data_IF_390863606940
#
_entry.id   IF_390863606940
#
_cell.length_a   1.000
_cell.length_b   1.000
_cell.length_c   1.000
_cell.angle_alpha   90.00
_cell.angle_beta   90.00
_cell.angle_gamma   90.00
#
_symmetry.space_group_name_H-M   'P 1'
#
loop_
_entity.id
_entity.type
_entity.pdbx_description
1 polymer ?
#
# COMPACT_ATOMS: atom_id res chain seq x y z
N UNK A 1 2.74 61.07 26.98
CA UNK A 1 1.11 61.65 26.46
C UNK A 1 0.98 60.71 25.60
N UNK A 2 -0.26 60.29 25.81
CA UNK A 2 -0.92 59.35 25.21
C UNK A 2 -2.49 60.51 24.58
N UNK A 3 -2.64 60.27 23.50
CA UNK A 3 -4.04 60.71 23.09
C UNK A 3 -4.65 59.95 22.44
N UNK A 4 -5.99 60.17 22.10
CA UNK A 4 -6.80 58.35 22.31
C UNK A 4 -8.22 58.77 21.13
N UNK A 5 -8.60 57.34 21.64
CA UNK A 5 -10.17 56.92 20.77
C UNK A 5 -9.98 56.94 19.48
N UNK A 6 -10.60 55.89 18.87
CA UNK A 6 -12.22 55.50 19.16
C UNK A 6 -12.42 54.07 19.80
N UNK A 7 -13.91 53.74 20.32
CA UNK A 7 -14.50 53.20 21.01
C UNK A 7 -14.76 51.47 20.39
N UNK A 8 -14.58 50.51 20.79
CA UNK A 8 -15.38 49.26 21.24
C UNK A 8 -15.97 49.14 19.59
N UNK A 9 -14.86 48.00 18.76
CA UNK A 9 -15.45 47.21 17.67
C UNK A 9 -14.35 45.49 18.54
N UNK A 10 -15.37 44.67 18.63
CA UNK A 10 -14.61 43.63 19.46
C UNK A 10 -13.44 42.67 18.46
N UNK A 11 -12.26 42.46 19.41
CA UNK A 11 -11.15 42.20 18.40
C UNK A 11 -11.15 40.74 18.39
N UNK A 12 -11.79 40.06 17.32
CA UNK A 12 -11.59 38.86 16.34
C UNK A 12 -10.18 39.24 16.18
N UNK A 13 -9.01 39.08 16.76
CA UNK A 13 -7.47 39.19 16.20
C UNK A 13 -7.25 37.80 15.55
N UNK A 14 -7.44 37.38 14.27
CA UNK A 14 -7.29 36.00 13.59
C UNK A 14 -5.71 36.38 13.59
N UNK A 15 -5.28 35.59 14.62
CA UNK A 15 -3.79 35.25 14.95
C UNK A 15 -3.63 34.32 13.99
N UNK A 16 -2.96 34.75 13.24
CA UNK A 16 -2.01 34.24 11.90
C UNK A 16 -1.04 33.05 12.60
N UNK A 17 -1.74 32.22 12.88
CA UNK A 17 -0.68 30.67 13.29
C UNK A 17 0.33 30.17 12.45
N UNK A 18 1.09 30.90 12.53
CA UNK A 18 2.54 30.17 11.68
C UNK A 18 2.46 29.16 11.88
N UNK A 19 2.16 27.99 11.21
CA UNK A 19 2.51 26.73 11.24
C UNK A 19 3.95 26.61 10.86
N UNK A 20 5.14 26.56 12.19
CA UNK A 20 6.47 25.94 12.29
C UNK A 20 6.16 24.44 11.98
N UNK A 21 6.50 24.16 10.90
CA UNK A 21 7.16 22.41 10.63
C UNK A 21 8.29 22.20 11.09
N UNK A 22 8.11 20.57 11.84
CA UNK A 22 9.04 20.25 12.68
C UNK A 22 10.28 20.32 11.68
N UNK A 23 11.82 19.53 11.46
CA UNK A 23 12.85 19.48 11.14
C UNK A 23 12.60 17.96 9.99
N UNK A 24 13.09 18.25 9.00
CA UNK A 24 12.11 17.00 8.02
C UNK A 24 13.28 15.70 8.46
N UNK A 25 12.77 14.43 8.93
CA UNK A 25 13.36 13.84 9.17
C UNK A 25 13.33 12.38 8.10
N UNK A 26 14.25 11.85 7.36
CA UNK A 26 14.04 11.43 6.10
C UNK A 26 14.47 9.96 6.56
N UNK A 27 14.75 9.42 7.30
CA UNK A 27 14.99 8.34 7.51
C UNK A 27 14.42 6.95 7.56
N UNK A 28 12.97 6.87 7.94
CA UNK A 28 11.78 6.21 7.53
C UNK A 28 11.42 6.46 6.51
N UNK A 29 11.31 7.22 5.78
CA UNK A 29 10.40 7.57 4.46
C UNK A 29 11.75 6.87 3.39
N UNK A 30 13.40 7.26 3.60
CA UNK A 30 14.31 5.99 2.73
C UNK A 30 14.03 4.63 2.95
N UNK A 31 13.96 4.35 4.28
CA UNK A 31 13.92 2.31 4.98
C UNK A 31 12.21 2.30 4.25
N UNK A 32 11.58 3.06 4.00
CA UNK A 32 10.04 2.26 3.46
C UNK A 32 10.06 2.12 2.07
N UNK A 33 10.86 3.29 1.45
CA UNK A 33 11.21 2.95 -0.31
C UNK A 33 12.18 2.06 -0.39
N UNK A 34 13.15 1.60 0.35
CA UNK A 34 14.04 0.44 -0.12
C UNK A 34 13.13 -0.83 0.39
N UNK A 35 12.53 -0.95 0.84
CA UNK A 35 11.53 -2.06 1.72
C UNK A 35 10.66 -2.00 0.09
N UNK A 36 9.87 -1.01 -0.43
CA UNK A 36 9.15 -1.12 -1.29
C UNK A 36 9.27 -1.69 -2.35
N UNK A 37 11.20 -1.17 -2.76
CA UNK A 37 11.42 -1.84 -3.75
C UNK A 37 11.79 -3.31 -4.26
N UNK A 38 12.23 -3.57 -2.74
CA UNK A 38 12.06 -5.32 -2.48
C UNK A 38 10.80 -5.71 -2.77
N UNK A 39 9.67 -5.14 -2.04
CA UNK A 39 8.47 -5.76 -2.76
C UNK A 39 8.12 -5.91 -3.89
N UNK A 40 8.12 -4.57 -4.91
CA UNK A 40 8.48 -4.62 -5.94
C UNK A 40 8.76 -5.78 -6.80
N UNK A 41 10.12 -6.21 -6.43
CA UNK A 41 10.95 -6.82 -7.20
C UNK A 41 10.32 -8.15 -7.03
N UNK A 42 9.87 -8.84 -5.58
CA UNK A 42 8.79 -10.05 -5.47
C UNK A 42 7.28 -9.75 -6.21
N UNK A 43 6.90 -8.74 -6.30
CA UNK A 43 5.73 -8.35 -7.05
C UNK A 43 6.08 -8.82 -8.54
N UNK A 44 7.01 -8.42 -8.63
CA UNK A 44 7.48 -8.81 -10.49
C UNK A 44 7.56 -10.27 -10.52
N UNK A 45 7.93 -11.23 -9.58
CA UNK A 45 8.28 -12.48 -9.78
C UNK A 45 6.98 -12.97 -9.98
N UNK A 46 5.86 -12.35 -8.99
CA UNK A 46 4.10 -13.03 -9.26
C UNK A 46 3.69 -12.82 -10.65
N UNK A 47 3.87 -12.01 -11.08
CA UNK A 47 3.19 -11.08 -12.44
C UNK A 47 3.84 -11.92 -13.17
N UNK A 48 5.54 -12.02 -13.37
CA UNK A 48 5.97 -12.67 -14.92
C UNK A 48 5.54 -14.41 -14.72
N UNK A 49 5.51 -15.05 -13.34
CA UNK A 49 5.01 -16.78 -13.47
C UNK A 49 3.42 -16.80 -13.65
N UNK A 50 2.59 -15.87 -13.56
CA UNK A 50 0.75 -15.78 -13.89
C UNK A 50 1.13 -15.45 -15.34
N UNK A 51 1.40 -14.24 -16.08
CA UNK A 51 1.09 -13.98 -17.46
C UNK A 51 2.54 -15.20 -17.97
N UNK A 52 3.20 -15.90 -17.71
CA UNK A 52 3.86 -16.61 -18.66
C UNK A 52 3.71 -18.19 -18.51
N UNK A 53 2.63 -18.75 -17.32
CA UNK A 53 1.59 -20.15 -17.06
C UNK A 53 0.29 -20.06 -16.81
N UNK A 54 -0.42 -20.29 -18.04
CA UNK A 54 -1.70 -20.55 -18.32
C UNK A 54 -2.36 -21.33 -17.09
N UNK A 55 -1.71 -22.24 -17.15
CA UNK A 55 -1.99 -23.65 -15.74
C UNK A 55 -1.65 -22.77 -14.41
N UNK A 56 -0.63 -22.14 -14.16
CA UNK A 56 -1.18 -21.73 -12.91
C UNK A 56 -1.98 -20.60 -12.19
N UNK A 57 -1.98 -19.96 -13.59
CA UNK A 57 -3.12 -18.46 -13.35
C UNK A 57 -4.70 -19.29 -13.31
N UNK A 58 -4.90 -20.28 -13.98
CA UNK A 58 -6.16 -20.82 -13.86
C UNK A 58 -6.20 -21.79 -12.33
N UNK A 59 -5.72 -22.74 -11.83
CA UNK A 59 -5.33 -23.23 -10.73
C UNK A 59 -5.73 -22.51 -9.91
N UNK A 60 -5.30 -20.95 -9.91
CA UNK A 60 -5.55 -20.14 -8.60
C UNK A 60 -6.87 -19.58 -8.84
N UNK A 61 -7.45 -19.27 -10.73
CA UNK A 61 -8.99 -18.42 -9.99
C UNK A 61 -9.89 -19.91 -10.06
N UNK A 62 -9.31 -21.29 -10.20
CA UNK A 62 -10.22 -22.09 -10.09
C UNK A 62 -10.53 -22.22 -8.42
N UNK A 63 -8.86 -22.09 -7.75
CA UNK A 63 -9.04 -22.03 -5.91
C UNK A 63 -9.96 -21.08 -5.39
N UNK A 64 -9.64 -19.82 -6.25
CA UNK A 64 -10.19 -18.89 -5.22
C UNK A 64 -11.78 -18.66 -5.65
N UNK A 65 -12.15 -19.05 -7.20
CA UNK A 65 -13.72 -19.24 -7.22
C UNK A 65 -14.48 -20.35 -6.10
N UNK A 66 -13.36 -21.31 -5.41
CA UNK A 66 -13.81 -22.18 -4.71
C UNK A 66 -13.70 -21.90 -3.28
N UNK A 67 -13.49 -20.41 -2.98
CA UNK A 67 -12.96 -19.72 -1.75
C UNK A 67 -11.92 -20.72 -1.00
N UNK A 68 -10.94 -21.19 -1.80
CA UNK A 68 -9.84 -22.36 -1.04
C UNK A 68 -8.54 -21.26 -1.02
N UNK A 69 -8.50 -19.80 0.05
CA UNK A 69 -7.43 -19.38 0.43
C UNK A 69 -5.96 -19.55 0.78
N UNK A 70 -6.06 -20.93 1.58
CA UNK A 70 -4.86 -21.75 1.94
C UNK A 70 -3.94 -22.18 0.54
N UNK A 71 -5.21 -22.48 -0.38
CA UNK A 71 -4.62 -23.27 -1.80
C UNK A 71 -3.91 -21.93 -2.38
N UNK A 72 -4.74 -20.90 -2.73
CA UNK A 72 -4.72 -19.79 -3.23
C UNK A 72 -3.04 -18.94 -2.66
N UNK A 73 -2.58 -19.45 -1.51
CA UNK A 73 -1.75 -18.84 -0.35
C UNK A 73 -0.91 -19.88 -0.79
N UNK A 74 -0.97 -20.71 -1.11
CA UNK A 74 0.40 -21.71 -1.52
C UNK A 74 0.97 -21.69 -3.03
N UNK A 75 -0.12 -21.93 -4.24
CA UNK A 75 0.27 -21.32 -5.45
C UNK A 75 1.06 -20.17 -5.76
N UNK A 76 0.82 -19.29 -4.43
CA UNK A 76 1.06 -17.67 -4.26
C UNK A 76 2.82 -17.66 -4.21
N UNK A 77 2.96 -18.67 -2.97
CA UNK A 77 4.43 -18.78 -2.50
C UNK A 77 5.32 -19.41 -3.50
N UNK A 78 4.42 -20.65 -4.27
CA UNK A 78 5.29 -21.28 -5.29
C UNK A 78 5.90 -20.51 -6.71
N UNK A 79 5.70 -19.39 -6.40
CA UNK A 79 6.26 -18.79 -7.85
C UNK A 79 7.82 -17.93 -7.37
N UNK A 80 8.18 -18.25 -5.82
CA UNK A 80 9.74 -17.84 -5.53
C UNK A 80 9.70 -16.42 -4.53
N UNK A 81 8.01 -15.83 -4.61
CA UNK A 81 8.32 -14.60 -3.72
C UNK A 81 9.05 -14.85 -2.10
N UNK A 82 9.80 -14.03 -1.60
CA UNK A 82 10.18 -14.35 0.11
C UNK A 82 9.18 -13.15 0.58
N UNK A 83 8.65 -12.20 0.38
CA UNK A 83 8.21 -11.33 1.59
C UNK A 83 6.83 -11.80 2.12
N UNK A 84 6.23 -11.45 3.25
CA UNK A 84 5.27 -12.16 3.48
C UNK A 84 3.98 -11.77 2.54
N UNK A 85 3.04 -12.77 2.56
CA UNK A 85 1.60 -12.33 1.39
C UNK A 85 0.85 -11.78 2.12
N UNK A 86 -0.73 -11.51 1.70
CA UNK A 86 -1.97 -12.10 2.05
C UNK A 86 -2.58 -11.52 0.69
N UNK A 87 -3.80 -12.87 0.46
CA UNK A 87 -4.60 -12.68 -0.73
C UNK A 87 -6.05 -12.42 -0.43
N UNK A 88 -6.97 -11.77 -0.98
CA UNK A 88 -8.37 -12.16 -1.10
C UNK A 88 -8.64 -11.49 -2.52
N UNK A 89 -9.61 -12.70 -3.13
CA UNK A 89 -10.53 -12.53 -3.65
C UNK A 89 -11.55 -12.34 -3.93
N UNK A 90 -12.32 -12.26 -5.28
CA UNK A 90 -14.49 -11.62 -5.45
C UNK A 90 -14.03 -12.34 -6.82
N UNK A 91 -15.73 -12.45 -7.38
CA UNK A 91 -15.74 -12.62 -8.57
C UNK A 91 -15.19 -12.03 -10.02
N UNK A 92 -14.72 -10.52 -9.62
CA UNK A 92 -13.91 -9.67 -10.53
C UNK A 92 -12.42 -9.90 -10.70
N UNK A 93 -11.81 -10.28 -9.09
CA UNK A 93 -10.29 -10.42 -9.22
C UNK A 93 -9.67 -11.14 -8.24
N UNK A 94 -8.78 -10.66 -7.93
CA UNK A 94 -7.55 -11.69 -7.01
C UNK A 94 -7.27 -10.05 -6.62
N UNK A 95 -6.74 -9.44 -5.51
CA UNK A 95 -6.09 -8.61 -4.46
C UNK A 95 -4.88 -9.37 -3.83
N UNK A 96 -3.26 -9.28 -4.07
CA UNK A 96 -2.25 -9.60 -3.48
C UNK A 96 -1.64 -8.56 -2.81
N UNK A 97 -1.28 -8.73 -1.06
CA UNK A 97 -0.88 -8.16 -0.62
C UNK A 97 0.65 -8.44 -0.27
N UNK A 98 1.66 -7.95 -0.54
CA UNK A 98 3.44 -8.25 -0.25
C UNK A 98 3.26 -6.97 0.83
N UNK A 99 4.04 -7.72 2.29
CA UNK A 99 4.06 -6.70 3.50
C UNK A 99 5.51 -7.11 3.89
N UNK A 100 6.07 -5.55 4.27
CA UNK A 100 7.41 -5.57 4.64
C UNK A 100 6.77 -4.92 6.32
N UNK A 101 7.88 -4.50 7.43
CA UNK A 101 7.30 -3.64 8.43
C UNK A 101 6.97 -2.30 8.18
N UNK A 102 7.59 -1.70 7.20
CA UNK A 102 7.94 -0.36 7.02
C UNK A 102 7.04 -0.29 5.72
N UNK A 103 6.72 -1.16 4.53
CA UNK A 103 6.29 -0.81 3.56
C UNK A 103 5.04 -2.32 2.82
N UNK A 104 4.06 -1.77 2.14
CA UNK A 104 3.46 -2.63 1.92
C UNK A 104 3.25 -2.47 0.13
N UNK A 105 2.90 -3.09 -0.50
CA UNK A 105 2.59 -3.36 -2.02
C UNK A 105 1.10 -4.44 -2.20
N UNK A 106 0.35 -3.44 -3.35
CA UNK A 106 -1.03 -4.35 -3.37
C UNK A 106 -0.39 -4.51 -5.21
N UNK A 107 -1.15 -5.59 -5.49
CA UNK A 107 -1.19 -6.29 -7.06
C UNK A 107 -2.89 -5.88 -7.08
N UNK A 108 -3.48 -5.84 -8.01
CA UNK A 108 -4.50 -5.93 -8.05
C UNK A 108 -4.51 -6.77 -10.22
N UNK A 109 -5.07 -7.53 -9.82
CA UNK A 109 -5.61 -8.38 -11.17
C UNK A 109 -6.95 -8.89 -11.15
N UNK A 110 -7.87 -8.66 -12.10
CA UNK A 110 -9.00 -8.88 -12.68
C UNK A 110 -8.99 -10.89 -13.75
N UNK A 111 -9.86 -10.81 -13.68
CA UNK A 111 -10.35 -12.04 -14.60
C UNK A 111 -11.38 -12.28 -15.92
N UNK A 112 -11.33 -10.88 -15.95
CA UNK A 112 -12.28 -10.14 -17.33
C UNK A 112 -12.05 -8.73 -17.56
#
# INVERSE_FOLDING_TARGET
MFSPCCFWIHPYHCLQYRQVYPEIETNAFLRSAKEANSLLADGQLILNRLSSSRDLARKIMTAAQSSQKDTVMTLLRQTGVRSQLDASFNPDGIRIILINPHSRIFLMLRWS
#
